data_IF_416068649394
#
_entry.id   IF_416068649394
#
_cell.length_a   1.000
_cell.length_b   1.000
_cell.length_c   1.000
_cell.angle_alpha   90.00
_cell.angle_beta   90.00
_cell.angle_gamma   90.00
#
_symmetry.space_group_name_H-M   'P 1'
#
loop_
_entity.id
_entity.type
_entity.pdbx_description
1 polymer ?
#
# COMPACT_ATOMS: atom_id res chain seq x y z
N UNK A 1 -11.05 16.92 -14.65
CA UNK A 1 -10.29 16.01 -13.98
C UNK A 1 -9.19 16.68 -13.28
N UNK A 2 -9.37 17.13 -12.43
CA UNK A 2 -8.58 17.85 -11.54
C UNK A 2 -6.94 17.40 -11.27
N UNK A 3 -5.92 17.90 -11.68
CA UNK A 3 -4.66 17.43 -11.79
C UNK A 3 -4.07 17.05 -10.38
N UNK A 4 -3.51 16.19 -9.88
CA UNK A 4 -3.16 15.71 -8.50
C UNK A 4 -1.97 17.08 -8.14
N UNK A 5 -2.02 17.32 -7.14
CA UNK A 5 -0.56 18.86 -6.87
C UNK A 5 0.22 17.83 -7.07
N UNK A 6 1.63 18.44 -7.04
CA UNK A 6 2.86 18.10 -6.92
C UNK A 6 3.00 17.83 -5.77
N UNK A 7 2.46 18.20 -4.38
CA UNK A 7 2.81 17.95 -2.86
C UNK A 7 2.34 16.53 -2.58
N UNK A 8 0.91 16.37 -2.67
CA UNK A 8 0.11 15.15 -2.91
C UNK A 8 1.71 13.85 -3.42
N UNK A 9 1.65 14.30 -4.65
CA UNK A 9 2.64 13.17 -5.24
C UNK A 9 3.60 12.43 -4.48
N UNK A 10 4.16 13.68 -4.43
CA UNK A 10 5.45 13.78 -3.29
C UNK A 10 5.38 13.40 -2.29
N UNK A 11 4.60 13.37 -1.22
CA UNK A 11 3.55 12.48 -0.32
C UNK A 11 3.96 11.17 -0.62
N UNK A 12 3.15 10.30 -1.20
CA UNK A 12 2.66 9.18 -1.45
C UNK A 12 4.05 8.42 -2.21
N UNK A 13 4.99 9.46 -2.99
CA UNK A 13 6.33 8.60 -3.54
C UNK A 13 7.11 8.39 -2.08
N UNK A 14 6.91 8.89 -1.03
CA UNK A 14 7.79 9.14 0.11
C UNK A 14 7.17 8.11 1.06
N UNK A 15 5.70 7.74 1.17
CA UNK A 15 5.39 6.80 2.01
C UNK A 15 5.58 5.59 1.10
N UNK A 16 5.55 5.66 -0.64
CA UNK A 16 5.64 4.32 -0.87
C UNK A 16 6.77 3.66 -0.74
N UNK A 17 8.05 4.65 -0.37
CA UNK A 17 9.24 4.18 -0.94
C UNK A 17 9.52 3.99 0.86
N UNK A 18 9.37 3.84 1.58
CA UNK A 18 9.19 3.53 3.16
C UNK A 18 8.54 2.38 3.43
N UNK A 19 7.56 2.25 2.95
CA UNK A 19 6.71 0.70 2.96
C UNK A 19 7.93 -0.38 1.53
N UNK A 20 8.41 0.24 1.12
CA UNK A 20 9.55 -1.22 0.08
C UNK A 20 10.50 -1.01 0.96
N UNK A 21 11.15 -0.02 1.90
CA UNK A 21 12.44 -0.10 2.85
C UNK A 21 12.09 -1.21 4.14
N UNK A 22 10.58 -0.47 4.55
CA UNK A 22 10.62 -1.15 5.72
C UNK A 22 8.87 -2.09 5.48
N UNK A 23 8.88 -2.94 4.98
CA UNK A 23 7.55 -3.18 4.83
C UNK A 23 7.08 -3.90 6.31
N UNK A 24 5.56 -3.36 6.21
CA UNK A 24 4.60 -3.61 7.40
C UNK A 24 4.44 -5.15 7.46
N UNK A 25 4.60 -5.88 8.60
CA UNK A 25 4.27 -7.09 8.76
C UNK A 25 2.69 -7.22 8.61
N UNK A 26 2.22 -8.58 7.85
CA UNK A 26 0.91 -8.96 7.25
C UNK A 26 0.43 -7.84 6.34
N UNK A 27 1.05 -7.29 5.70
CA UNK A 27 0.98 -6.46 4.66
C UNK A 27 1.71 -6.37 3.42
N UNK A 28 1.17 -6.78 2.17
CA UNK A 28 1.67 -6.57 0.76
C UNK A 28 0.76 -5.53 0.14
N UNK A 29 1.94 -4.46 -0.17
CA UNK A 29 1.57 -3.00 -1.02
C UNK A 29 2.25 -2.96 -2.10
N UNK A 30 1.71 -2.49 -2.90
CA UNK A 30 1.97 -2.26 -4.63
C UNK A 30 1.08 -1.22 -5.08
N UNK A 31 1.70 -0.77 -6.16
CA UNK A 31 0.78 -0.11 -7.03
C UNK A 31 0.10 -0.93 -8.21
N UNK A 32 -1.04 -0.85 -8.31
CA UNK A 32 -1.30 -1.23 -9.84
C UNK A 32 -0.94 -0.80 -11.12
N UNK A 33 -0.18 0.54 -10.97
CA UNK A 33 0.24 1.11 -12.31
C UNK A 33 1.72 1.51 -11.60
N UNK A 34 2.63 1.35 -11.80
CA UNK A 34 4.09 2.15 -11.17
C UNK A 34 3.50 3.85 -12.13
N UNK A 35 2.84 3.92 -13.31
CA UNK A 35 2.79 5.26 -13.22
C UNK A 35 1.67 6.26 -12.80
N UNK A 36 1.36 5.67 -11.86
CA UNK A 36 -0.28 5.75 -11.41
C UNK A 36 0.45 5.71 -9.92
N UNK A 37 0.57 6.85 -8.79
CA UNK A 37 0.72 6.57 -7.50
C UNK A 37 -0.37 6.70 -6.77
N UNK A 38 -1.58 6.93 -7.16
CA UNK A 38 -2.96 7.29 -6.67
C UNK A 38 -3.37 5.99 -6.81
N UNK A 39 -3.01 4.59 -7.35
CA UNK A 39 -3.99 3.32 -7.54
C UNK A 39 -2.95 2.40 -6.80
N UNK A 40 -3.60 1.86 -5.33
CA UNK A 40 -2.79 0.84 -4.95
C UNK A 40 -3.26 -0.45 -4.71
N UNK A 41 -2.49 -1.66 -4.80
CA UNK A 41 -3.08 -2.78 -4.23
C UNK A 41 -2.46 -3.33 -3.27
N UNK A 42 -3.76 -3.66 -1.89
CA UNK A 42 -2.68 -4.28 -0.55
C UNK A 42 -3.62 -5.30 -0.30
N UNK A 43 -2.79 -6.42 0.09
CA UNK A 43 -3.17 -7.59 0.43
C UNK A 43 -2.53 -7.76 1.82
N UNK A 44 -3.53 -7.79 2.99
CA UNK A 44 -3.87 -8.11 3.95
C UNK A 44 -3.93 -9.73 4.78
N UNK A 45 -2.92 -10.12 5.22
CA UNK A 45 -2.80 -11.46 5.88
C UNK A 45 -3.70 -11.52 7.50
N UNK A 46 -4.23 -12.26 7.70
CA UNK A 46 -5.03 -12.46 8.63
C UNK A 46 -4.24 -12.41 9.99
N UNK A 47 -3.80 -11.51 11.14
CA UNK A 47 -3.08 -12.33 12.51
C UNK A 47 -3.59 -12.89 13.19
N UNK A 48 -2.32 -13.80 13.48
CA UNK A 48 -2.72 -14.95 14.64
C UNK A 48 -3.67 -14.71 15.25
N UNK A 49 -3.82 -15.45 16.30
CA UNK A 49 -5.09 -15.48 17.49
C UNK A 49 -6.06 -14.50 17.38
N UNK A 50 -6.40 -14.06 16.05
CA UNK A 50 -8.06 -13.27 15.92
C UNK A 50 -8.70 -14.15 14.93
N UNK A 51 -10.24 -14.01 14.57
CA UNK A 51 -11.24 -14.52 13.80
C UNK A 51 -10.66 -14.63 12.05
N UNK A 52 -9.84 -13.48 11.63
CA UNK A 52 -8.89 -13.99 10.27
C UNK A 52 -7.98 -14.56 10.33
N UNK A 53 -7.06 -15.37 11.40
CA UNK A 53 -6.07 -15.53 11.32
C UNK A 53 -5.72 -16.72 10.10
N UNK A 54 -4.96 -16.55 9.43
CA UNK A 54 -4.91 -17.31 8.37
C UNK A 54 -5.45 -16.84 6.93
N UNK A 55 -6.27 -15.92 6.95
CA UNK A 55 -7.12 -15.45 6.28
C UNK A 55 -6.31 -14.58 5.10
N UNK A 56 -6.36 -14.39 3.67
CA UNK A 56 -5.72 -13.73 2.49
C UNK A 56 -6.92 -12.49 2.68
N UNK A 57 -6.67 -11.09 2.34
CA UNK A 57 -7.74 -10.56 1.44
C UNK A 57 -6.85 -9.54 0.90
N UNK A 58 -7.35 -8.79 -0.23
CA UNK A 58 -6.92 -8.06 -1.47
C UNK A 58 -8.33 -7.60 -2.15
#
# INVERSE_FOLDING_TARGET
MAQPSSSALRALALEYKSLQEEPVEGFRVKLVNEDNMFEWEVAIFGPPDTLYQGGYFK
#
